data_IF_315003207797
#
_entry.id   IF_315003207797
#
_cell.length_a   1.000
_cell.length_b   1.000
_cell.length_c   1.000
_cell.angle_alpha   90.00
_cell.angle_beta   90.00
_cell.angle_gamma   90.00
#
_symmetry.space_group_name_H-M   'P 1'
#
loop_
_entity.id
_entity.type
_entity.pdbx_description
1 polymer ?
#
# COMPACT_ATOMS: atom_id res chain seq x y z
N UNK A 1 11.10 -25.18 -4.51
CA UNK A 1 10.93 -24.51 -5.38
C UNK A 1 9.62 -23.14 -4.72
N UNK A 2 10.26 -21.88 -5.03
CA UNK A 2 9.88 -20.68 -4.56
C UNK A 2 8.44 -20.86 -5.42
N UNK A 3 7.33 -20.75 -4.94
CA UNK A 3 6.17 -20.32 -5.50
C UNK A 3 6.50 -19.14 -5.47
N UNK A 4 6.57 -17.99 -6.94
CA UNK A 4 5.84 -16.85 -6.99
C UNK A 4 4.59 -16.28 -6.52
N UNK A 5 4.85 -14.98 -6.63
CA UNK A 5 3.59 -14.24 -6.09
C UNK A 5 2.69 -14.81 -7.02
N UNK A 6 1.49 -14.98 -6.60
CA UNK A 6 0.07 -15.69 -7.42
C UNK A 6 -0.86 -14.86 -7.24
N UNK A 7 -2.13 -15.32 -7.79
CA UNK A 7 -3.49 -15.09 -7.51
C UNK A 7 -3.94 -15.82 -6.48
N UNK A 8 -3.74 -17.24 -5.97
CA UNK A 8 -4.06 -18.11 -5.00
C UNK A 8 -3.45 -17.45 -3.56
N UNK A 9 -2.26 -17.09 -3.23
CA UNK A 9 -2.64 -16.55 -2.16
C UNK A 9 -2.89 -15.19 -1.64
N UNK A 10 -3.20 -14.62 -2.81
CA UNK A 10 -4.46 -13.07 -2.31
C UNK A 10 -5.86 -13.60 -2.10
N UNK A 11 -6.07 -15.07 -2.91
CA UNK A 11 -7.59 -15.35 -2.88
C UNK A 11 -7.75 -15.88 -1.62
N UNK A 12 -6.96 -16.63 -0.87
CA UNK A 12 -6.68 -17.42 0.41
C UNK A 12 -7.20 -16.05 1.35
N UNK A 13 -5.82 -15.21 1.34
CA UNK A 13 -5.63 -13.80 2.26
C UNK A 13 -7.53 -13.11 1.78
N UNK A 14 -7.74 -13.12 0.78
CA UNK A 14 -9.87 -12.47 1.33
C UNK A 14 -10.73 -13.71 1.87
N UNK A 15 -10.15 -15.01 1.57
CA UNK A 15 -11.13 -15.31 2.27
C UNK A 15 -11.44 -15.64 3.26
N UNK A 16 -10.47 -15.74 4.16
CA UNK A 16 -9.57 -15.70 5.62
C UNK A 16 -10.15 -14.54 5.89
N UNK A 17 -10.30 -13.25 5.14
CA UNK A 17 -10.57 -12.25 5.63
C UNK A 17 -12.33 -11.88 5.24
N UNK A 18 -12.71 -13.15 4.67
CA UNK A 18 -14.29 -12.89 4.84
C UNK A 18 -14.66 -11.80 4.01
N UNK A 19 -14.03 -11.87 2.42
CA UNK A 19 -14.28 -10.99 1.42
C UNK A 19 -15.23 -11.80 0.49
N UNK A 20 -16.35 -11.37 0.78
CA UNK A 20 -18.27 -12.61 0.08
C UNK A 20 -18.41 -11.66 -1.47
N UNK A 21 -18.31 -10.43 -1.46
CA UNK A 21 -18.26 -9.54 -2.39
C UNK A 21 -17.85 -9.92 -3.71
N UNK A 22 -18.14 -10.51 -5.11
CA UNK A 22 -17.40 -10.77 -5.97
C UNK A 22 -16.84 -9.52 -6.76
N UNK A 23 -17.43 -8.15 -7.16
CA UNK A 23 -17.06 -7.14 -7.78
C UNK A 23 -15.99 -6.83 -6.67
N UNK A 24 -15.48 -6.79 -5.07
CA UNK A 24 -14.37 -6.09 -4.93
C UNK A 24 -13.55 -7.39 -4.88
N UNK A 25 -13.46 -8.45 -4.70
CA UNK A 25 -12.47 -9.54 -5.33
C UNK A 25 -11.86 -9.18 -6.30
N UNK A 26 -12.79 -9.02 -7.17
CA UNK A 26 -11.86 -8.73 -8.81
C UNK A 26 -11.35 -7.33 -8.53
N UNK A 27 -11.85 -6.63 -7.95
CA UNK A 27 -11.28 -5.14 -8.20
C UNK A 27 -9.73 -5.40 -7.08
N UNK A 28 -10.23 -5.71 -5.99
CA UNK A 28 -8.63 -6.19 -5.15
C UNK A 28 -7.50 -6.69 -5.76
N UNK A 29 -7.81 -8.05 -6.78
CA UNK A 29 -6.81 -8.63 -7.85
C UNK A 29 -6.32 -7.70 -9.03
N UNK A 30 -7.49 -6.65 -9.38
CA UNK A 30 -6.83 -6.15 -10.82
C UNK A 30 -5.82 -4.97 -9.95
N UNK A 31 -5.98 -4.31 -8.55
CA UNK A 31 -5.56 -3.44 -8.13
C UNK A 31 -3.54 -3.89 -7.60
N UNK A 32 -3.91 -5.53 -7.57
CA UNK A 32 -2.96 -6.28 -6.41
C UNK A 32 -2.02 -6.14 -7.92
N UNK A 33 -2.38 -6.92 -9.02
CA UNK A 33 -1.78 -7.32 -10.44
C UNK A 33 -1.38 -6.00 -10.84
N UNK A 34 -2.05 -5.02 -11.17
CA UNK A 34 -1.54 -3.49 -11.53
C UNK A 34 0.05 -3.26 -10.50
N UNK A 35 -0.07 -3.03 -9.55
CA UNK A 35 0.55 -2.65 -8.35
C UNK A 35 2.09 -3.77 -8.42
N UNK A 36 2.06 -5.38 -8.43
CA UNK A 36 3.03 -5.92 -8.51
C UNK A 36 3.73 -6.46 -9.88
N UNK A 37 3.31 -5.41 -10.86
CA UNK A 37 3.48 -5.90 -12.25
C UNK A 37 3.53 -6.89 -12.78
N UNK A 38 1.93 -7.73 -12.55
CA UNK A 38 1.15 -9.07 -13.26
C UNK A 38 2.21 -10.06 -11.64
N UNK A 39 2.05 -9.45 -10.70
CA UNK A 39 2.66 -10.54 -9.73
C UNK A 39 4.40 -11.26 -9.75
N UNK A 40 5.24 -10.15 -10.96
CA UNK A 40 6.40 -10.28 -11.29
C UNK A 40 7.56 -9.67 -9.98
N UNK A 41 6.84 -9.13 -9.22
CA UNK A 41 8.02 -8.55 -8.56
C UNK A 41 7.50 -8.60 -7.00
N UNK A 42 8.42 -9.59 -6.60
CA UNK A 42 8.15 -9.56 -4.54
C UNK A 42 8.96 -8.68 -3.94
N UNK A 43 9.70 -8.33 -4.87
CA UNK A 43 10.82 -7.05 -3.71
C UNK A 43 11.47 -5.83 -5.17
N UNK A 44 11.56 -4.58 -4.79
CA UNK A 44 11.71 -3.68 -5.82
C UNK A 44 13.35 -3.95 -6.17
N UNK A 45 13.60 -3.61 -7.49
CA UNK A 45 14.76 -3.59 -7.90
C UNK A 45 16.02 -2.91 -7.56
N UNK A 46 15.69 -1.50 -6.74
CA UNK A 46 16.59 -0.77 -6.25
C UNK A 46 17.17 -1.09 -4.88
N UNK A 47 18.26 -0.84 -4.74
CA UNK A 47 18.64 -1.69 -3.03
C UNK A 47 18.32 -0.91 -2.18
N UNK A 48 17.18 0.35 -2.61
CA UNK A 48 16.61 1.12 -1.00
C UNK A 48 17.39 1.92 -0.56
N UNK A 49 18.89 2.35 -1.12
CA UNK A 49 19.32 3.12 -0.56
C UNK A 49 18.96 4.58 -0.83
N UNK A 50 17.92 5.01 -1.45
CA UNK A 50 17.11 6.18 -1.50
C UNK A 50 15.88 6.20 -0.47
N UNK A 51 16.06 5.47 0.77
CA UNK A 51 14.96 5.79 1.44
C UNK A 51 16.42 5.89 2.99
N UNK A 52 17.44 5.71 2.67
CA UNK A 52 17.79 5.93 4.04
C UNK A 52 18.04 7.52 4.91
N UNK A 53 17.17 7.41 5.86
CA UNK A 53 17.64 8.85 6.66
C UNK A 53 15.84 9.40 6.18
N UNK A 54 14.84 8.93 5.36
CA UNK A 54 13.59 9.24 5.51
C UNK A 54 12.69 9.06 6.64
N UNK A 55 12.87 10.17 7.41
CA UNK A 55 11.93 10.25 8.39
C UNK A 55 10.70 9.71 8.31
N UNK A 56 9.98 10.46 7.41
CA UNK A 56 8.36 9.82 7.26
C UNK A 56 8.17 8.87 6.65
N UNK A 57 9.22 7.92 6.64
CA UNK A 57 9.18 6.21 6.05
C UNK A 57 9.62 5.64 8.01
N UNK A 58 9.76 6.36 8.60
CA UNK A 58 9.97 5.95 9.82
C UNK A 58 11.61 5.19 9.98
N UNK A 59 12.50 5.89 8.87
CA UNK A 59 13.88 5.16 8.10
C UNK A 59 15.09 6.56 9.22
N UNK A 60 15.39 5.85 10.42
CA UNK A 60 15.98 7.02 11.43
C UNK A 60 17.10 6.48 11.82
N UNK A 61 17.51 5.02 11.52
CA UNK A 61 18.87 4.60 11.60
C UNK A 61 19.38 4.10 10.69
N UNK A 62 20.91 4.01 10.23
CA UNK A 62 21.69 3.86 9.47
C UNK A 62 21.32 2.70 9.22
N UNK A 63 21.58 2.10 7.46
CA UNK A 63 20.90 0.78 7.03
C UNK A 63 19.27 0.41 6.83
N UNK A 64 18.47 1.44 7.09
CA UNK A 64 17.09 1.65 7.53
C UNK A 64 16.16 1.48 5.69
N UNK A 65 17.20 2.34 4.84
CA UNK A 65 16.32 2.07 3.50
C UNK A 65 16.96 0.72 2.86
N UNK A 66 18.10 0.38 2.93
CA UNK A 66 18.10 -0.95 2.57
C UNK A 66 17.24 -1.88 3.36
N UNK A 67 17.15 -1.94 4.44
CA UNK A 67 16.20 -2.37 4.96
C UNK A 67 14.55 -3.03 4.56
N UNK A 68 14.56 -1.97 5.06
CA UNK A 68 12.86 -1.61 4.94
C UNK A 68 12.52 -1.26 3.25
N UNK A 69 13.31 -1.48 2.31
CA UNK A 69 12.91 -1.38 0.79
C UNK A 69 11.32 -1.85 0.28
N UNK A 70 11.27 -1.87 -0.42
CA UNK A 70 9.86 -2.08 -0.77
C UNK A 70 9.76 -3.47 -1.25
N UNK A 71 8.60 -4.41 -0.62
CA UNK A 71 8.42 -5.84 -0.52
C UNK A 71 6.99 -6.14 -0.98
N UNK A 72 6.65 -7.14 -1.35
CA UNK A 72 5.00 -7.92 -1.45
C UNK A 72 4.59 -7.14 -2.62
N UNK A 73 3.01 -7.34 -2.64
CA UNK A 73 2.06 -7.02 -3.84
C UNK A 73 2.23 -5.41 -3.55
N UNK A 74 2.16 -4.74 -2.44
CA UNK A 74 2.02 -3.73 -2.44
C UNK A 74 3.14 -2.53 -2.04
N UNK A 75 4.08 -3.80 -2.18
CA UNK A 75 5.41 -2.72 -2.39
C UNK A 75 5.49 -1.98 -1.08
N UNK A 76 5.69 -2.63 0.38
CA UNK A 76 5.79 -2.15 1.57
C UNK A 76 7.09 -1.71 1.91
N UNK A 77 6.86 -0.22 2.44
CA UNK A 77 8.19 0.28 2.64
C UNK A 77 8.79 1.19 3.70
N UNK A 78 9.98 1.09 4.52
CA UNK A 78 9.52 1.76 5.72
C UNK A 78 9.74 1.15 6.97
N UNK A 79 10.83 1.57 7.92
CA UNK A 79 10.41 0.81 9.27
C UNK A 79 9.12 1.07 9.59
N UNK A 80 9.06 1.98 9.74
CA UNK A 80 7.39 2.58 10.11
C UNK A 80 6.49 1.59 10.03
N UNK A 81 6.15 1.17 8.56
CA UNK A 81 5.08 0.64 7.50
C UNK A 81 5.74 -1.03 7.96
N UNK A 82 6.90 -1.50 8.03
CA UNK A 82 7.12 -2.71 8.58
C UNK A 82 6.74 -3.01 10.07
N UNK A 83 6.60 -2.00 10.79
CA UNK A 83 6.40 -2.38 12.27
C UNK A 83 4.94 -2.16 12.20
N UNK A 84 3.98 -1.18 11.32
CA UNK A 84 2.70 -0.78 11.74
C UNK A 84 2.02 -2.23 11.42
N UNK A 85 2.40 -2.90 9.92
CA UNK A 85 1.28 -4.29 9.49
C UNK A 85 1.97 -5.56 10.31
N UNK A 86 3.20 -5.53 10.29
CA UNK A 86 3.86 -6.42 11.25
C UNK A 86 3.38 -6.44 12.95
N UNK A 87 3.09 -5.44 13.61
CA UNK A 87 2.11 -5.11 14.38
C UNK A 87 1.36 -5.76 14.31
N UNK A 88 0.16 -5.65 13.73
CA UNK A 88 -1.10 -5.73 13.15
C UNK A 88 -1.79 -7.35 12.88
N UNK A 89 -0.31 -7.52 12.13
CA UNK A 89 -1.04 -9.46 11.67
C UNK A 89 -0.25 -10.01 12.71
N UNK A 90 0.71 -9.66 13.91
CA UNK A 90 0.85 -10.70 14.66
C UNK A 90 2.39 -11.37 13.98
N UNK A 91 3.20 -10.23 12.95
CA UNK A 91 4.50 -11.26 12.32
C UNK A 91 5.53 -10.28 12.39
N UNK A 92 6.42 -10.52 12.68
CA UNK A 92 7.88 -10.31 13.04
C UNK A 92 8.05 -9.29 11.66
N UNK A 93 7.65 -8.73 11.13
CA UNK A 93 8.18 -7.54 9.95
C UNK A 93 9.64 -7.17 10.04
N UNK A 94 9.43 -5.94 11.41
CA UNK A 94 10.28 -5.16 11.75
C UNK A 94 11.78 -5.92 11.61
N UNK A 95 11.58 -7.04 12.82
CA UNK A 95 12.76 -7.65 12.82
C UNK A 95 13.24 -8.59 11.83
N UNK A 96 12.39 -9.22 11.02
CA UNK A 96 12.67 -9.61 9.58
C UNK A 96 12.01 -9.84 8.34
N UNK A 97 12.21 -8.16 8.28
CA UNK A 97 11.66 -7.91 6.46
C UNK A 97 11.35 -8.48 5.57
N UNK A 98 12.35 -9.60 5.07
CA UNK A 98 12.28 -11.05 4.18
C UNK A 98 11.05 -11.66 4.15
N UNK A 99 10.21 -11.52 5.67
CA UNK A 99 9.12 -12.25 5.58
C UNK A 99 8.07 -11.62 4.77
N UNK A 100 7.78 -10.09 4.42
CA UNK A 100 6.90 -9.64 2.96
C UNK A 100 6.97 -9.90 1.72
N UNK A 101 8.59 -10.81 1.63
CA UNK A 101 8.12 -11.69 0.29
C UNK A 101 7.84 -12.66 0.09
N UNK A 102 7.23 -13.29 1.36
CA UNK A 102 6.50 -15.03 1.58
C UNK A 102 5.20 -14.89 1.18
N UNK A 103 4.51 -15.46 -0.14
CA UNK A 103 3.31 -14.85 -1.29
C UNK A 103 2.03 -14.48 0.20
N UNK A 104 2.36 -15.66 1.14
CA UNK A 104 1.19 -15.63 2.55
C UNK A 104 1.12 -14.47 3.20
N UNK A 105 2.22 -14.08 3.88
CA UNK A 105 2.56 -12.63 4.45
C UNK A 105 2.30 -11.85 3.22
N UNK A 106 2.33 -11.52 2.34
CA UNK A 106 2.52 -10.32 1.24
C UNK A 106 1.04 -10.02 0.96
N UNK A 107 0.19 -11.69 1.13
CA UNK A 107 -0.94 -11.18 0.74
C UNK A 107 -2.38 -10.83 1.97
N UNK A 108 -1.30 -11.21 2.88
CA UNK A 108 -1.74 -10.58 4.50
C UNK A 108 -1.95 -8.90 4.57
N UNK A 109 -0.55 -8.53 3.85
CA UNK A 109 -0.31 -7.29 4.17
C UNK A 109 -0.98 -6.47 3.51
N UNK A 110 -1.45 -7.20 2.30
CA UNK A 110 -2.35 -6.23 0.82
C UNK A 110 -3.84 -6.00 1.76
N UNK A 111 -3.93 -7.20 1.95
CA UNK A 111 -5.55 -7.43 2.73
C UNK A 111 -5.61 -6.61 4.16
N UNK A 112 -4.70 -6.00 4.64
CA UNK A 112 -4.94 -5.35 5.64
C UNK A 112 -4.50 -3.50 5.54
N UNK A 113 -3.74 -3.94 4.01
CA UNK A 113 -4.13 -2.24 3.70
C UNK A 113 -5.14 -1.87 2.94
N UNK A 114 -5.83 -2.95 1.94
CA UNK A 114 -7.01 -2.48 1.59
C UNK A 114 -8.12 -2.41 2.86
N UNK A 115 -7.80 -2.68 3.86
CA UNK A 115 -9.72 -2.46 4.49
C UNK A 115 -9.19 -1.20 5.81
N UNK A 116 -7.76 -0.55 5.31
CA UNK A 116 -7.15 0.39 6.21
C UNK A 116 -7.46 1.74 4.86
N UNK A 117 -7.23 1.49 3.47
CA UNK A 117 -6.87 2.76 2.89
C UNK A 117 -8.35 2.91 1.31
N UNK A 118 -8.37 1.76 1.49
CA UNK A 118 -9.50 1.06 0.35
C UNK A 118 -10.98 1.76 0.99
N UNK A 119 -11.80 2.87 -0.17
CA UNK A 119 -13.21 2.52 0.10
C UNK A 119 -14.01 1.16 -0.42
N UNK A 120 -14.13 0.45 0.35
CA UNK A 120 -14.90 -0.97 0.46
C UNK A 120 -15.68 -1.07 -0.72
N UNK A 121 -16.72 0.17 -0.06
CA UNK A 121 -18.01 0.09 -1.04
C UNK A 121 -18.01 0.71 -2.24
N UNK A 122 -16.71 1.25 -2.84
CA UNK A 122 -16.60 1.54 -3.92
C UNK A 122 -16.06 0.49 -4.86
N UNK A 123 -15.63 -0.10 -4.07
CA UNK A 123 -14.40 -1.32 -4.65
C UNK A 123 -15.79 -2.45 -5.30
N UNK A 124 -16.65 -2.78 -3.89
CA UNK A 124 -18.00 -3.25 -4.03
C UNK A 124 -18.95 -3.25 -5.23
N UNK A 125 -18.83 -1.83 -5.47
CA UNK A 125 -20.01 -1.10 -6.35
C UNK A 125 -18.63 -1.11 -8.02
N UNK A 126 -17.56 -1.47 -8.15
CA UNK A 126 -16.57 -1.51 -9.24
C UNK A 126 -16.48 -0.53 -9.54
N UNK A 127 -15.84 0.78 -8.63
CA UNK A 127 -15.63 1.84 -8.97
C UNK A 127 -14.16 2.04 -9.11
N UNK A 128 -13.49 1.51 -10.05
CA UNK A 128 -12.41 1.84 -10.20
C UNK A 128 -11.81 2.88 -10.17
N UNK A 129 -12.11 4.10 -10.44
CA UNK A 129 -11.34 5.55 -10.38
C UNK A 129 -11.28 5.78 -8.92
N UNK A 130 -12.42 5.40 -8.05
CA UNK A 130 -12.32 5.53 -6.62
C UNK A 130 -11.15 5.07 -5.78
N UNK A 131 -11.03 3.78 -5.96
CA UNK A 131 -10.34 2.48 -5.65
C UNK A 131 -9.19 2.97 -6.13
N UNK A 132 -8.67 3.13 -7.20
CA UNK A 132 -7.25 3.53 -7.68
C UNK A 132 -6.96 5.22 -6.78
N UNK A 133 -7.60 5.86 -6.84
CA UNK A 133 -7.58 7.75 -6.13
C UNK A 133 -7.03 6.83 -4.65
N UNK A 134 -7.65 6.24 -4.41
CA UNK A 134 -7.61 6.18 -2.50
C UNK A 134 -5.97 4.89 -2.31
N UNK A 135 -5.64 4.24 -3.66
CA UNK A 135 -4.41 3.25 -3.59
C UNK A 135 -3.14 4.42 -3.52
N UNK A 136 -3.52 4.78 -5.23
CA UNK A 136 -2.35 5.88 -5.68
C UNK A 136 -2.07 7.39 -5.21
N UNK A 137 -3.14 7.74 -5.00
CA UNK A 137 -3.44 9.40 -4.65
C UNK A 137 -3.94 10.65 -6.09
N UNK A 138 -3.73 9.38 -6.62
CA UNK A 138 -4.03 10.11 -8.23
C UNK A 138 -4.76 9.22 -9.39
N UNK A 139 -4.81 8.90 -10.60
CA UNK A 139 -5.13 8.32 -11.84
C UNK A 139 -4.15 7.44 -12.46
N UNK A 140 -2.83 7.21 -11.99
CA UNK A 140 -2.27 6.97 -12.57
C UNK A 140 -2.00 5.06 -12.95
N UNK A 141 -1.57 4.65 -13.98
CA UNK A 141 -2.32 3.30 -14.79
C UNK A 141 -3.61 3.39 -14.61
N UNK A 142 -4.47 4.08 -14.72
CA UNK A 142 -6.02 3.85 -14.28
C UNK A 142 -6.35 3.24 -15.65
N UNK A 143 -6.11 3.26 -16.76
CA UNK A 143 -6.37 2.02 -18.12
C UNK A 143 -6.13 0.68 -17.83
N UNK A 144 -4.93 0.56 -17.42
CA UNK A 144 -4.25 -1.10 -17.00
C UNK A 144 -5.12 -1.70 -16.13
N UNK A 145 -5.57 -0.49 -15.04
CA UNK A 145 -6.48 -1.16 -13.78
C UNK A 145 -7.87 -1.62 -14.19
N UNK A 146 -8.03 -0.65 -15.21
CA UNK A 146 -9.81 -0.84 -16.31
C UNK A 146 -9.56 -2.31 -16.59
N UNK A 147 -8.61 -2.03 -17.31
CA UNK A 147 -8.53 -3.22 -18.24
C UNK A 147 -8.30 -4.90 -17.24
N UNK A 148 -7.75 -4.45 -16.31
CA UNK A 148 -7.22 -5.89 -15.38
C UNK A 148 -8.88 -5.96 -14.33
N UNK A 149 -9.60 -5.23 -14.42
CA UNK A 149 -10.52 -5.36 -13.43
C UNK A 149 -11.70 -5.90 -14.52
N UNK A 150 -11.38 -5.43 -15.94
CA UNK A 150 -12.54 -6.27 -16.73
C UNK A 150 -12.14 -7.86 -16.90
N UNK A 151 -10.77 -8.13 -16.84
CA UNK A 151 -10.53 -9.20 -16.86
C UNK A 151 -11.14 -10.17 -15.76
N UNK A 152 -10.61 -9.74 -14.64
CA UNK A 152 -10.92 -10.46 -13.23
C UNK A 152 -12.27 -10.41 -12.33
N UNK A 153 -13.25 -9.63 -13.22
CA UNK A 153 -14.90 -9.41 -12.98
C UNK A 153 -15.56 -10.12 -13.86
N UNK A 154 -14.99 -10.77 -15.80
CA UNK A 154 -15.56 -11.62 -16.68
C UNK A 154 -16.41 -10.55 -17.05
N UNK A 155 -16.15 -9.01 -16.93
CA UNK A 155 -17.13 -7.93 -17.55
C UNK A 155 -16.31 -7.31 -18.58
N UNK A 156 -15.98 -8.10 -19.91
CA UNK A 156 -15.55 -7.50 -21.07
C UNK A 156 -15.90 -5.57 -21.66
N UNK A 157 -17.07 -5.42 -21.07
CA UNK A 157 -17.69 -3.97 -21.39
C UNK A 157 -18.10 -3.34 -20.29
N UNK A 158 -17.08 -3.56 -19.19
CA UNK A 158 -17.14 -2.83 -18.06
C UNK A 158 -16.85 -1.53 -18.32
N UNK A 159 -17.82 -0.27 -17.53
CA UNK A 159 -17.05 1.21 -18.09
C UNK A 159 -16.80 1.49 -16.82
N UNK A 160 -16.21 2.42 -16.62
CA UNK A 160 -15.54 2.84 -15.32
C UNK A 160 -16.57 3.88 -14.44
N UNK A 161 -17.54 3.97 -13.92
CA UNK A 161 -18.11 5.28 -13.55
C UNK A 161 -17.59 6.68 -13.22
N UNK A 162 -17.95 7.62 -13.39
CA UNK A 162 -17.56 9.14 -13.90
C UNK A 162 -16.69 9.22 -15.17
N UNK A 163 -16.68 8.18 -16.34
CA UNK A 163 -15.93 8.19 -17.16
C UNK A 163 -16.58 9.57 -18.14
N UNK A 164 -16.06 10.50 -17.71
CA UNK A 164 -16.68 11.06 -19.29
C UNK A 164 -15.01 11.04 -20.20
N UNK A 165 -15.70 10.47 -21.81
CA UNK A 165 -14.45 9.82 -22.90
C UNK A 165 -13.37 10.81 -22.66
N UNK A 166 -12.26 10.00 -21.79
CA UNK A 166 -11.03 10.07 -22.89
C UNK A 166 -10.80 10.10 -23.94
N UNK A 167 -11.23 10.42 -25.04
CA UNK A 167 -11.18 10.09 -26.01
C UNK A 167 -9.67 9.95 -26.49
N UNK A 168 -10.02 8.51 -26.72
CA UNK A 168 -8.72 7.67 -27.24
C UNK A 168 -7.97 8.56 -28.81
N UNK A 169 -7.49 9.98 -28.70
CA UNK A 169 -6.82 10.02 -30.05
C UNK A 169 -6.34 9.22 -30.44
N UNK A 170 -6.60 8.16 -31.16
CA UNK A 170 -6.03 7.16 -32.39
C UNK A 170 -5.77 8.22 -33.38
N UNK A 171 -4.91 9.17 -33.21
CA UNK A 171 -4.51 9.25 -34.56
C UNK A 171 -4.12 8.57 -35.78
N UNK A 172 -4.43 8.33 -36.78
CA UNK A 172 -4.64 7.55 -37.63
C UNK A 172 -4.01 8.60 -38.36
N UNK A 173 -2.76 9.17 -38.72
CA UNK A 173 -2.19 9.87 -39.61
C UNK A 173 -1.22 9.27 -40.85
N UNK A 174 -2.53 9.22 -41.84
CA UNK A 174 -1.80 8.38 -42.96
C UNK A 174 -0.64 9.64 -43.74
N UNK A 175 0.09 8.82 -44.31
CA UNK A 175 1.57 9.30 -45.41
C UNK A 175 1.22 10.75 -45.97
N UNK A 176 2.35 11.74 -45.70
CA UNK A 176 2.96 11.72 -46.96
C UNK A 176 4.36 11.99 -46.50
N UNK A 177 5.56 11.33 -47.61
CA UNK A 177 7.04 11.95 -47.93
C UNK A 177 7.48 12.93 -47.89
N UNK A 178 8.62 13.34 -47.46
CA UNK A 178 9.75 14.07 -48.23
C UNK A 178 10.43 14.33 -46.71
N UNK A 179 11.90 14.22 -47.72
CA UNK A 179 13.17 13.62 -46.72
C UNK A 179 14.06 15.09 -45.66
N UNK A 180 14.86 14.87 -45.36
CA UNK A 180 16.07 15.59 -45.14
C UNK A 180 16.82 14.93 -43.67
N UNK A 181 18.08 14.39 -43.79
CA UNK A 181 19.04 14.22 -42.92
C UNK A 181 19.44 15.30 -42.13
N UNK A 182 19.45 14.35 -40.58
CA UNK A 182 20.14 15.49 -39.63
C UNK A 182 20.51 14.58 -38.45
N UNK A 183 21.96 13.52 -37.84
CA UNK A 183 22.24 13.47 -36.93
C UNK A 183 21.77 13.20 -35.69
N UNK A 184 21.70 12.22 -34.98
CA UNK A 184 22.65 11.81 -33.71
C UNK A 184 21.91 12.20 -32.30
N UNK A 185 21.22 11.56 -31.25
CA UNK A 185 21.36 11.58 -30.09
C UNK A 185 21.03 10.47 -29.34
N UNK A 186 21.63 9.40 -28.70
CA UNK A 186 21.62 8.31 -28.25
C UNK A 186 20.29 8.21 -27.11
N UNK A 187 19.20 7.66 -27.32
CA UNK A 187 18.27 8.01 -26.11
C UNK A 187 17.88 6.61 -25.38
N UNK A 188 19.23 6.17 -24.75
CA UNK A 188 18.59 5.34 -24.02
C UNK A 188 17.31 5.08 -23.45
N UNK A 189 16.43 3.99 -24.11
CA UNK A 189 14.65 3.96 -23.45
C UNK A 189 15.04 2.70 -21.91
N UNK A 190 15.00 3.61 -21.43
CA UNK A 190 14.85 2.98 -19.74
C UNK A 190 13.82 2.70 -19.34
N UNK A 191 13.17 1.95 -19.59
CA UNK A 191 11.85 0.97 -18.82
C UNK A 191 12.30 -0.01 -17.72
N UNK A 192 11.79 1.16 -17.02
CA UNK A 192 12.41 0.39 -15.68
C UNK A 192 12.46 1.25 -14.08
N UNK A 193 11.14 1.70 -13.78
CA UNK A 193 10.87 2.55 -12.36
C UNK A 193 9.84 3.11 -11.80
N UNK A 194 8.91 3.13 -12.11
CA UNK A 194 7.51 3.30 -12.08
C UNK A 194 7.03 2.49 -10.69
N UNK A 195 7.01 1.44 -10.60
CA UNK A 195 6.68 0.53 -9.01
C UNK A 195 7.07 1.23 -8.09
N UNK A 196 8.49 1.57 -7.74
CA UNK A 196 9.09 1.98 -6.37
C UNK A 196 8.43 3.44 -6.09
N UNK A 197 8.01 4.41 -7.35
CA UNK A 197 7.69 6.11 -6.90
C UNK A 197 6.14 5.93 -6.50
N UNK A 198 5.54 4.65 -6.90
CA UNK A 198 4.12 4.75 -6.23
C UNK A 198 3.87 4.21 -5.29
N UNK A 199 4.87 3.01 -4.78
CA UNK A 199 4.66 2.67 -4.04
C UNK A 199 4.80 3.61 -2.86
N UNK A 200 6.33 4.44 -2.73
CA UNK A 200 7.10 5.36 -1.82
C UNK A 200 5.71 6.51 -1.60
N UNK A 201 4.84 6.94 -2.70
CA UNK A 201 3.70 7.91 -2.05
C UNK A 201 3.08 7.13 -1.74
N UNK A 202 2.42 6.17 -1.51
CA UNK A 202 1.38 5.33 -0.64
C UNK A 202 1.72 5.30 0.52
N UNK A 203 3.08 4.61 0.97
CA UNK A 203 3.94 4.62 1.80
C UNK A 203 3.66 5.84 3.14
N UNK A 204 4.42 7.15 2.31
CA UNK A 204 4.17 8.41 2.54
C UNK A 204 2.84 8.53 3.41
N UNK A 205 1.57 8.30 2.73
CA UNK A 205 0.53 8.90 2.91
C UNK A 205 -0.15 8.04 3.93
N UNK A 206 0.44 6.61 4.61
CA UNK A 206 0.32 6.08 5.80
C UNK A 206 1.01 6.47 6.88
N UNK A 207 2.00 7.18 6.85
CA UNK A 207 2.92 7.50 7.82
C UNK A 207 2.09 8.99 8.53
N UNK A 208 1.88 9.99 7.25
CA UNK A 208 1.62 10.84 7.64
C UNK A 208 -0.21 11.13 8.48
N UNK A 209 -0.63 10.09 7.72
CA UNK A 209 -2.35 9.59 8.08
C UNK A 209 -2.62 9.64 9.57
N UNK A 210 -1.20 9.07 10.69
CA UNK A 210 -1.37 9.22 11.96
C UNK A 210 -0.72 10.20 12.71
N UNK A 211 -0.69 11.22 12.09
CA UNK A 211 -0.27 12.75 12.94
C UNK A 211 -1.62 14.02 12.57
N UNK A 212 -2.20 13.67 12.09
CA UNK A 212 -3.24 14.45 11.33
C UNK A 212 -4.87 14.58 12.48
N UNK A 213 -4.61 14.77 13.92
CA UNK A 213 -5.59 15.14 14.92
C UNK A 213 -5.30 15.88 15.72
N UNK A 214 -4.55 17.42 15.23
CA UNK A 214 -4.70 18.34 16.16
C UNK A 214 -4.71 20.02 15.16
N UNK A 215 -5.37 20.29 14.63
CA UNK A 215 -5.36 21.81 14.02
C UNK A 215 -6.19 22.70 14.89
N UNK A 216 -5.88 23.47 15.88
CA UNK A 216 -6.57 23.62 16.77
C UNK A 216 -6.43 25.61 16.15
N UNK A 217 -7.94 25.91 15.48
CA UNK A 217 -8.19 26.86 15.54
C UNK A 217 -7.84 27.86 16.69
N UNK A 218 -7.08 29.10 16.25
CA UNK A 218 -6.29 30.26 17.03
C UNK A 218 -7.78 30.99 16.73
N UNK A 219 -8.82 31.69 17.84
CA UNK A 219 -9.00 32.93 18.48
C UNK A 219 -8.77 33.29 19.38
N UNK A 220 -8.22 34.43 19.62
CA UNK A 220 -7.65 35.32 20.82
C UNK A 220 -9.02 35.28 21.32
N UNK A 221 -9.53 35.31 22.81
CA UNK A 221 -8.97 37.03 23.44
C UNK A 221 -9.51 35.96 25.64
N UNK A 222 -8.59 37.22 25.84
CA UNK A 222 -8.76 37.50 27.75
C UNK A 222 -8.73 36.20 28.51
N UNK A 223 -7.90 36.41 29.36
CA UNK A 223 -7.49 36.42 31.12
C UNK A 223 -8.88 35.37 31.68
N UNK A 224 -8.82 34.59 32.41
CA UNK A 224 -8.58 34.44 33.80
C UNK A 224 -8.35 33.60 34.72
N UNK A 225 -7.90 33.80 35.80
CA UNK A 225 -7.26 33.03 36.79
C UNK A 225 -7.65 31.96 37.47
N UNK A 226 -7.14 30.95 38.10
CA UNK A 226 -7.66 29.92 39.19
C UNK A 226 -8.23 28.82 38.89
N UNK A 227 -7.43 27.98 39.28
CA UNK A 227 -8.28 26.66 39.45
C UNK A 227 -7.34 25.36 39.51
N UNK A 228 -6.18 24.77 40.49
CA UNK A 228 -5.56 23.52 40.42
C UNK A 228 -6.40 22.12 40.42
N UNK A 229 -6.83 21.08 39.45
CA UNK A 229 -7.43 20.31 39.41
C UNK A 229 -6.75 19.06 39.78
N UNK A 230 -7.09 18.08 40.92
CA UNK A 230 -6.19 17.11 41.37
C UNK A 230 -6.08 16.08 39.95
N UNK A 231 -4.94 15.28 40.16
CA UNK A 231 -4.48 13.90 39.23
C UNK A 231 -5.11 12.80 39.58
N UNK A 232 -5.73 11.93 38.67
CA UNK A 232 -5.97 11.43 39.02
C UNK A 232 -5.60 10.08 39.65
N UNK A 233 -6.17 8.68 40.64
CA UNK A 233 -4.93 7.68 41.18
C UNK A 233 -4.79 6.85 40.14
N UNK A 234 -3.65 6.17 39.99
CA UNK A 234 -2.70 5.18 39.72
C UNK A 234 -3.25 4.28 39.50
N UNK A 235 -3.54 2.87 38.34
CA UNK A 235 -4.22 1.99 38.29
C UNK A 235 -3.18 0.61 39.51
N UNK A 236 -4.05 -0.32 39.84
CA UNK A 236 -3.94 -1.31 40.59
C UNK A 236 -2.85 -2.22 40.08
N UNK A 237 -1.49 -2.81 40.61
CA UNK A 237 -1.35 -3.67 40.90
C UNK A 237 -1.50 -4.74 40.12
N UNK A 238 -0.61 -5.66 39.45
CA UNK A 238 -1.37 -7.05 39.02
C UNK A 238 -1.19 -8.29 40.15
N UNK A 239 -2.09 -9.29 40.11
CA UNK A 239 -1.94 -10.24 41.01
C UNK A 239 -0.64 -11.32 41.15
N UNK A 240 0.17 -11.26 42.56
CA UNK A 240 1.05 -11.89 42.60
C UNK A 240 0.99 -13.35 42.47
N UNK A 241 1.23 -14.49 41.60
CA UNK A 241 1.34 -15.45 41.42
C UNK A 241 1.62 -16.55 42.66
N UNK A 242 0.99 -17.24 43.01
CA UNK A 242 1.00 -18.01 43.73
C UNK A 242 1.76 -18.95 43.87
N UNK A 243 3.75 -19.48 44.19
CA UNK A 243 3.74 -20.54 43.95
C UNK A 243 3.40 -22.16 44.35
N UNK A 244 3.38 -23.29 43.33
CA UNK A 244 2.71 -24.28 44.05
C UNK A 244 3.49 -24.83 45.25
N UNK A 245 2.99 -25.52 46.58
CA UNK A 245 3.52 -26.22 47.51
C UNK A 245 3.93 -27.87 46.73
N UNK A 246 5.68 -27.98 47.11
CA UNK A 246 5.50 -29.35 46.85
C UNK A 246 5.35 -30.50 47.79
N UNK A 247 3.99 -31.15 47.88
CA UNK A 247 4.21 -31.82 49.04
C UNK A 247 5.41 -33.32 48.55
N UNK A 248 6.68 -34.15 49.60
CA UNK A 248 6.47 -34.72 49.36
C UNK A 248 6.32 -35.88 50.43
N UNK A 249 5.70 -36.97 49.99
CA UNK A 249 5.60 -38.30 50.79
C UNK A 249 6.57 -39.66 49.88
#
# INVERSE_FOLDING_TARGET
GGGGFNESSLKKAMDKAGYTNPTERAMFLAQMAHESGNFRYDEEIHDGSNYEGRSDLGNTKAGDGKRYKGRGYIQLTGRANYTHYGNKLGVDLAGNPELAKKPDVAADVAVAYWNERVDRAAAANGDVRTVTRNINGGYNGLQDRIDKFKKYSGNPNYTAPGGGLVASSSSSSSSSASGSSGDGSTGSSGGGGFGGLVALAKMQKISRGSSSSTSSSSSSTSSASLGSKPSPPAPPAPPTKASPKVSVV
#
